data_IF_012147776087
#
_entry.id   IF_012147776087
#
_cell.length_a   1.000
_cell.length_b   1.000
_cell.length_c   1.000
_cell.angle_alpha   90.00
_cell.angle_beta   90.00
_cell.angle_gamma   90.00
#
_symmetry.space_group_name_H-M   'P 1'
#
loop_
_entity.id
_entity.type
_entity.pdbx_description
1 polymer ?
#
# COMPACT_ATOMS: atom_id res chain seq x y z
N UNK A 1 9.58 18.65 12.28
CA UNK A 1 8.81 18.59 11.82
C UNK A 1 8.51 18.00 10.57
N UNK A 2 7.29 17.10 10.24
CA UNK A 2 6.84 16.76 9.23
C UNK A 2 6.95 17.67 7.95
N UNK A 3 7.40 16.65 6.71
CA UNK A 3 7.42 17.27 5.77
C UNK A 3 6.38 16.31 4.59
N UNK A 4 5.55 16.93 4.18
CA UNK A 4 4.78 16.51 3.17
C UNK A 4 5.88 16.07 1.73
N UNK A 5 5.46 14.40 1.08
CA UNK A 5 6.49 14.05 0.11
C UNK A 5 5.10 13.52 -1.02
N UNK A 6 5.45 14.25 -2.65
CA UNK A 6 4.75 13.42 -3.66
C UNK A 6 5.30 12.41 -4.13
N UNK A 7 4.41 11.28 -4.70
CA UNK A 7 5.60 10.35 -5.60
C UNK A 7 4.41 10.36 -6.67
N UNK A 8 4.80 10.04 -8.10
CA UNK A 8 4.21 10.46 -8.94
C UNK A 8 3.14 8.90 -9.60
N UNK A 9 3.75 7.49 -8.46
CA UNK A 9 2.81 6.35 -8.68
C UNK A 9 1.74 6.20 -7.25
N UNK A 10 2.15 7.42 -6.57
CA UNK A 10 0.84 7.23 -5.95
C UNK A 10 -0.64 8.45 -6.31
N UNK A 11 -1.61 7.96 -5.89
CA UNK A 11 -2.53 8.86 -6.45
C UNK A 11 -2.46 10.39 -5.69
N UNK A 12 -2.76 11.39 -6.57
CA UNK A 12 -2.97 12.90 -5.56
C UNK A 12 -4.45 12.58 -4.84
N UNK A 13 -4.62 13.38 -3.34
CA UNK A 13 -5.11 13.03 -2.91
C UNK A 13 -6.51 13.86 -2.68
N UNK A 14 -7.48 13.44 -2.49
CA UNK A 14 -9.02 14.11 -2.95
C UNK A 14 -9.49 14.88 -1.76
N UNK A 15 -8.80 14.29 -0.48
CA UNK A 15 -9.22 14.94 0.81
C UNK A 15 -7.64 16.12 1.37
N UNK A 16 -7.84 16.44 2.69
CA UNK A 16 -7.18 17.36 3.17
C UNK A 16 -5.95 16.04 3.51
N UNK A 17 -4.88 15.43 3.54
CA UNK A 17 -3.90 14.96 3.60
C UNK A 17 -3.00 14.88 2.95
N UNK A 18 -2.17 14.32 3.04
CA UNK A 18 -0.83 13.84 2.28
C UNK A 18 -0.31 12.57 1.96
N UNK A 19 -0.06 12.11 1.37
CA UNK A 19 0.11 10.79 0.79
C UNK A 19 1.01 10.01 1.16
N UNK A 20 2.14 11.04 1.43
CA UNK A 20 3.40 10.62 2.07
C UNK A 20 4.20 11.65 3.10
N UNK A 21 4.42 11.47 4.15
CA UNK A 21 5.27 12.52 5.13
C UNK A 21 6.55 12.08 5.51
N UNK A 22 7.48 12.34 5.49
CA UNK A 22 8.87 12.42 6.27
C UNK A 22 8.60 12.89 7.52
N UNK A 23 9.09 12.03 8.63
CA UNK A 23 9.07 12.52 10.13
C UNK A 23 11.16 11.96 10.65
N UNK A 24 11.63 12.63 10.90
CA UNK A 24 12.26 11.95 11.44
C UNK A 24 13.45 11.39 10.32
N UNK A 25 14.38 10.06 10.81
CA UNK A 25 14.52 9.17 9.77
C UNK A 25 13.52 7.77 9.12
N UNK A 26 11.96 8.33 9.33
CA UNK A 26 10.91 7.50 8.98
C UNK A 26 9.81 8.61 7.78
N UNK A 27 10.01 7.55 6.82
CA UNK A 27 8.63 7.84 5.84
C UNK A 27 7.55 7.23 5.95
N UNK A 28 6.26 7.78 6.27
CA UNK A 28 5.09 7.09 6.09
C UNK A 28 4.03 7.15 4.93
N UNK A 29 3.43 6.42 4.87
CA UNK A 29 2.33 6.33 3.61
C UNK A 29 1.24 6.78 4.27
N UNK A 30 -0.03 7.42 3.56
CA UNK A 30 -1.30 7.44 4.33
C UNK A 30 -1.40 5.57 4.16
N UNK A 31 -3.12 5.55 3.71
CA UNK A 31 -3.70 4.41 3.48
C UNK A 31 -3.65 4.19 1.79
N UNK A 32 -2.85 2.93 1.04
CA UNK A 32 -2.99 2.59 -0.28
C UNK A 32 -4.16 1.65 -0.81
N UNK A 33 -4.92 2.19 -1.68
CA UNK A 33 -5.87 1.36 -1.96
C UNK A 33 -5.58 0.90 -3.15
N UNK A 34 -6.02 -0.16 -4.38
CA UNK A 34 -5.89 -0.43 -5.92
C UNK A 34 -6.10 0.23 -6.51
N UNK A 35 -5.15 1.52 -6.55
CA UNK A 35 -5.53 2.49 -8.25
C UNK A 35 -4.85 2.14 -9.00
N UNK A 36 -5.25 2.06 -9.96
CA UNK A 36 -4.43 2.60 -11.82
C UNK A 36 -3.90 3.84 -11.60
N UNK A 37 -3.07 4.28 -11.60
CA UNK A 37 -2.56 5.44 -11.83
C UNK A 37 -2.80 6.32 -13.08
N UNK A 38 -2.96 5.20 -14.51
CA UNK A 38 -3.19 5.98 -15.58
C UNK A 38 -4.69 6.38 -15.46
N UNK A 39 -5.63 5.60 -15.15
CA UNK A 39 -7.23 5.43 -14.87
C UNK A 39 -7.63 6.36 -14.20
N UNK A 40 -6.83 6.37 -12.96
CA UNK A 40 -7.48 7.09 -11.46
C UNK A 40 -8.76 5.92 -11.13
N UNK A 41 -8.47 5.13 -11.28
CA UNK A 41 -10.03 3.78 -10.97
C UNK A 41 -9.26 2.44 -10.12
N UNK A 42 -10.22 2.60 -9.25
CA UNK A 42 -9.59 0.83 -8.38
C UNK A 42 -9.61 -0.25 -9.76
N UNK A 43 -8.71 -1.01 -9.90
CA UNK A 43 -8.47 -2.50 -10.55
C UNK A 43 -9.46 -3.29 -10.13
N UNK A 44 -10.01 -3.78 -11.51
CA UNK A 44 -10.99 -5.03 -11.19
C UNK A 44 -10.40 -6.23 -10.75
N UNK A 45 -10.91 -7.24 -10.40
CA UNK A 45 -10.67 -8.45 -9.72
C UNK A 45 -10.75 -9.06 -8.31
N UNK A 46 -10.56 -7.99 -7.63
CA UNK A 46 -10.67 -8.15 -5.90
C UNK A 46 -9.82 -7.73 -5.23
N UNK A 47 -9.45 -9.01 -4.53
CA UNK A 47 -8.17 -8.56 -3.25
C UNK A 47 -7.07 -9.12 -3.97
N UNK A 48 -6.95 -10.08 -4.76
CA UNK A 48 -5.65 -10.39 -5.67
C UNK A 48 -5.19 -9.28 -6.26
N UNK A 49 -5.80 -9.11 -7.62
CA UNK A 49 -5.62 -7.74 -8.56
C UNK A 49 -5.40 -6.04 -7.71
N UNK A 50 -5.94 -6.03 -6.72
CA UNK A 50 -5.93 -5.14 -5.96
C UNK A 50 -4.25 -4.88 -5.24
N UNK A 51 -4.30 -6.23 -4.42
CA UNK A 51 -3.09 -5.91 -3.42
C UNK A 51 -1.54 -6.09 -4.64
N UNK A 52 -1.79 -6.92 -5.69
CA UNK A 52 -0.76 -6.64 -6.75
C UNK A 52 -0.38 -4.97 -6.91
N UNK A 53 -1.75 -4.20 -7.31
CA UNK A 53 -1.50 -2.79 -7.54
C UNK A 53 -0.82 -2.40 -6.73
N UNK A 54 -1.27 -2.29 -5.14
CA UNK A 54 -1.42 -1.25 -3.78
C UNK A 54 0.67 -2.03 -3.79
N UNK A 55 0.95 -2.93 -3.95
CA UNK A 55 2.18 -3.51 -3.72
C UNK A 55 3.10 -2.78 -4.81
N UNK A 56 2.48 -2.89 -6.04
CA UNK A 56 3.78 -2.20 -6.86
C UNK A 56 3.61 -1.22 -7.10
N UNK A 57 2.53 0.02 -6.56
CA UNK A 57 2.77 1.28 -6.01
C UNK A 57 3.64 1.67 -5.63
N UNK A 58 3.48 1.05 -4.20
CA UNK A 58 4.05 1.21 -3.02
C UNK A 58 5.79 0.84 -3.16
N UNK A 59 5.54 -0.08 -4.49
CA UNK A 59 7.38 -0.09 -4.50
C UNK A 59 8.22 1.11 -5.40
N UNK A 60 7.33 1.66 -6.16
CA UNK A 60 7.65 2.12 -7.29
C UNK A 60 7.58 3.93 -6.15
N UNK A 61 6.48 4.07 -5.54
CA UNK A 61 6.97 5.16 -5.00
C UNK A 61 8.14 5.30 -3.96
N UNK A 62 8.77 4.15 -3.30
CA UNK A 62 9.78 4.06 -2.26
C UNK A 62 10.85 4.10 -3.44
N UNK A 63 10.84 3.63 -4.59
CA UNK A 63 12.24 3.61 -5.45
C UNK A 63 12.34 5.80 -5.76
N UNK A 64 11.15 6.31 -5.75
CA UNK A 64 11.05 7.36 -5.97
C UNK A 64 11.90 8.23 -4.93
N UNK A 65 11.58 7.65 -3.60
CA UNK A 65 12.04 8.51 -2.37
C UNK A 65 13.41 7.77 -1.99
N UNK A 66 14.31 6.99 -2.95
CA UNK A 66 15.45 6.22 -2.77
C UNK A 66 15.73 4.92 -2.10
N UNK A 67 14.34 4.28 -1.56
CA UNK A 67 14.14 3.10 -0.55
C UNK A 67 14.08 2.05 -1.39
N UNK A 68 14.41 0.90 -0.52
CA UNK A 68 14.08 -0.30 -1.29
C UNK A 68 13.13 -1.32 -0.17
N UNK A 69 12.66 -2.12 -0.69
CA UNK A 69 11.50 -3.01 -0.26
C UNK A 69 12.41 -3.45 1.27
N UNK A 70 13.66 -3.74 1.51
CA UNK A 70 14.34 -3.85 2.94
C UNK A 70 14.44 -2.63 3.47
N UNK A 71 13.56 -1.60 3.34
CA UNK A 71 13.75 -0.36 4.27
C UNK A 71 12.29 -0.25 4.85
N UNK A 72 11.52 -0.73 4.64
CA UNK A 72 10.23 -0.89 5.26
C UNK A 72 10.18 -1.67 6.41
N UNK A 73 9.54 -1.24 7.80
CA UNK A 73 9.66 -1.38 8.80
C UNK A 73 7.99 -2.22 9.03
N UNK A 74 7.23 -1.19 8.74
CA UNK A 74 5.63 -2.09 9.06
C UNK A 74 4.80 -2.09 8.23
N UNK A 75 3.55 -2.67 7.89
CA UNK A 75 2.70 -2.17 7.31
C UNK A 75 1.10 -3.17 8.09
N UNK A 76 0.35 -2.43 7.56
CA UNK A 76 -1.07 -2.44 8.57
C UNK A 76 -2.42 -3.12 7.14
N UNK A 77 -2.50 -4.15 7.03
CA UNK A 77 -3.51 -4.65 6.51
C UNK A 77 -4.86 -4.28 6.71
N UNK A 78 -5.81 -3.83 6.24
CA UNK A 78 -7.45 -4.05 5.80
C UNK A 78 -8.13 -4.80 5.07
N UNK A 79 -9.24 -5.90 5.48
CA UNK A 79 -9.71 -6.24 4.24
C UNK A 79 -11.33 -5.87 4.38
N UNK A 80 -11.78 -5.88 3.77
CA UNK A 80 -13.50 -5.90 3.97
C UNK A 80 -14.04 -7.23 3.62
N UNK A 81 -13.44 -8.12 3.56
CA UNK A 81 -13.59 -9.86 3.32
C UNK A 81 -12.23 -10.20 3.67
N UNK A 82 -12.75 -10.18 5.54
CA UNK A 82 -10.99 -11.11 5.89
C UNK A 82 -11.05 -12.97 5.21
N UNK A 83 -11.97 -13.45 4.71
CA UNK A 83 -12.22 -14.56 4.32
C UNK A 83 -11.18 -14.81 2.92
N UNK A 84 -10.48 -13.59 2.68
CA UNK A 84 -9.88 -13.35 1.36
C UNK A 84 -8.32 -13.08 1.72
N UNK A 85 -8.15 -13.32 2.74
CA UNK A 85 -6.66 -13.07 3.52
C UNK A 85 -6.09 -13.85 2.53
N UNK A 86 -6.07 -15.01 2.45
CA UNK A 86 -5.11 -16.18 1.83
C UNK A 86 -4.76 -15.23 0.09
N UNK A 87 -5.55 -15.12 -0.23
CA UNK A 87 -5.60 -14.18 -1.62
C UNK A 87 -4.25 -13.17 -1.58
N UNK A 88 -4.56 -12.32 -0.18
CA UNK A 88 -3.39 -11.30 -0.40
C UNK A 88 -1.75 -11.28 -0.06
N UNK A 89 -2.30 -12.63 1.07
CA UNK A 89 -0.92 -13.05 1.65
C UNK A 89 0.15 -14.06 0.52
N UNK A 90 -0.79 -14.87 -0.42
CA UNK A 90 0.00 -15.03 -1.67
C UNK A 90 0.82 -13.74 -2.25
N UNK A 91 0.01 -12.59 -2.53
CA UNK A 91 0.67 -11.23 -3.16
C UNK A 91 2.04 -10.98 -2.54
N UNK A 92 1.67 -10.52 -1.30
CA UNK A 92 2.89 -10.30 -0.02
C UNK A 92 3.67 -11.33 -0.28
N UNK A 93 3.60 -12.64 0.05
CA UNK A 93 4.62 -13.83 -0.08
C UNK A 93 5.68 -13.66 -1.87
N UNK A 94 4.89 -13.34 -2.65
CA UNK A 94 5.80 -13.43 -3.81
C UNK A 94 6.37 -12.15 -4.06
N UNK A 95 5.59 -10.93 -3.25
CA UNK A 95 6.51 -9.42 -3.20
C UNK A 95 7.44 -9.12 -2.59
N UNK A 96 7.96 -9.94 -1.55
CA UNK A 96 8.98 -10.29 -0.31
C UNK A 96 9.67 -11.50 -0.57
N UNK A 97 9.30 -12.06 -1.43
CA UNK A 97 10.29 -13.25 -1.80
C UNK A 97 11.73 -12.75 -2.08
N UNK A 98 12.66 -13.33 -1.40
CA UNK A 98 14.57 -12.78 -1.42
C UNK A 98 14.42 -12.10 -0.36
N UNK A 99 13.37 -11.52 0.54
CA UNK A 99 13.84 -10.18 1.37
C UNK A 99 14.39 -10.78 2.56
N UNK A 100 15.36 -10.68 3.18
CA UNK A 100 15.74 -11.58 4.86
C UNK A 100 15.36 -11.18 5.69
N UNK A 101 14.46 -9.72 5.88
CA UNK A 101 13.85 -9.47 6.80
C UNK A 101 12.52 -8.50 6.15
N UNK A 102 11.66 -9.02 6.07
CA UNK A 102 10.27 -8.67 6.06
C UNK A 102 10.08 -7.29 6.92
N UNK A 103 8.93 -6.63 6.31
CA UNK A 103 8.06 -5.77 7.66
C UNK A 103 7.53 -6.25 8.67
N UNK A 104 7.42 -5.82 9.76
CA UNK A 104 6.29 -6.03 10.88
C UNK A 104 4.91 -6.34 10.11
N UNK A 105 3.88 -6.96 10.27
CA UNK A 105 2.31 -6.68 9.55
C UNK A 105 1.51 -7.01 10.93
N UNK A 106 0.59 -6.30 10.47
CA UNK A 106 -0.49 -6.42 11.36
C UNK A 106 -1.50 -6.41 10.35
N UNK A 107 -3.28 -7.57 10.18
CA UNK A 107 -3.89 -7.45 9.36
C UNK A 107 -5.40 -7.71 9.76
N UNK A 108 -5.98 -6.88 9.49
CA UNK A 108 -7.73 -6.83 10.32
C UNK A 108 -8.49 -7.08 9.28
N UNK A 109 -9.74 -7.76 9.61
CA UNK A 109 -11.01 -7.60 8.53
C UNK A 109 -11.81 -6.31 9.29
N UNK A 110 -12.30 -5.41 8.15
CA UNK A 110 -13.48 -4.42 8.63
C UNK A 110 -14.60 -3.95 7.72
N UNK A 111 -15.44 -2.87 7.96
CA UNK A 111 -16.77 -2.90 7.83
C UNK A 111 -16.58 -3.07 6.40
N UNK A 112 -15.93 -1.89 5.85
CA UNK A 112 -15.85 -1.30 5.04
C UNK A 112 -14.16 -0.09 4.67
N UNK A 113 -14.22 -0.17 3.32
CA UNK A 113 -13.24 0.41 3.32
C UNK A 113 -13.59 1.90 1.95
N UNK A 114 -12.60 2.71 1.47
CA UNK A 114 -12.86 3.73 0.66
C UNK A 114 -12.97 3.25 -0.96
N UNK A 115 -13.86 3.89 -1.41
CA UNK A 115 -13.99 3.63 -2.96
C UNK A 115 -14.81 1.78 -2.71
N UNK A 116 -15.14 1.37 -2.23
CA UNK A 116 -15.50 -0.20 -2.09
C UNK A 116 -14.32 -1.00 -2.56
N UNK A 117 -12.77 -0.98 -1.97
CA UNK A 117 -11.75 -1.55 -2.53
C UNK A 117 -12.14 -2.68 -1.20
N UNK A 118 -11.55 -3.66 -2.07
CA UNK A 118 -11.51 -4.73 -1.09
C UNK A 118 -10.38 -4.96 -0.06
N UNK A 119 -9.17 -4.26 -0.13
CA UNK A 119 -8.04 -4.34 0.80
C UNK A 119 -7.24 -2.75 0.52
N UNK A 120 -7.10 -2.39 2.05
CA UNK A 120 -6.16 -1.18 1.60
C UNK A 120 -5.03 -1.70 3.05
#
# INVERSE_FOLDING_TARGET
MVKAIDAASLPKPKFLYSPMVVAGPFLKTAGLVGIDITTGKLVAGGVGPESKCILRNLREAMSECGLQLHDMVSANIYLSDFQQFPSFNQEWEDFFAGIDTPPARTSVGVQCLPIDASIE
#
